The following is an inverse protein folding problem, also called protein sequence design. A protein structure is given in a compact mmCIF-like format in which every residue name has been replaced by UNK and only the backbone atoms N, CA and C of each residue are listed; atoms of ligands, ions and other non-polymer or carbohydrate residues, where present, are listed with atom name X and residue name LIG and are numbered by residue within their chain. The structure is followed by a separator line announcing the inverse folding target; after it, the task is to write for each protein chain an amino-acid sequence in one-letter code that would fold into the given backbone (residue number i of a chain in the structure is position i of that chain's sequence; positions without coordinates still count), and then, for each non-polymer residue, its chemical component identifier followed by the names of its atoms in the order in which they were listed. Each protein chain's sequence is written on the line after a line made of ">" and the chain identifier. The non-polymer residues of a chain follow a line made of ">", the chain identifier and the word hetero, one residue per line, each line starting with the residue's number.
data_IF_064361295266
#
_entry.id   IF_064361295266
#
_cell.length_a   1.000
_cell.length_b   1.000
_cell.length_c   1.000
_cell.angle_alpha   90.00
_cell.angle_beta   90.00
_cell.angle_gamma   90.00
#
_symmetry.space_group_name_H-M   'P 1'
#
loop_
_entity.id
_entity.type
_entity.pdbx_description
1 polymer ?
#
# COMPACT_ATOMS: atom_id res chain seq x y z
N UNK A 1 -18.55 -7.18 34.52
CA UNK A 1 -17.27 -6.05 34.84
C UNK A 1 -17.19 -5.51 33.46
N UNK A 2 -17.19 -3.72 33.38
CA UNK A 2 -16.61 -3.12 32.63
C UNK A 2 -15.30 -3.17 32.60
N UNK A 3 -14.85 -3.57 30.92
CA UNK A 3 -13.00 -3.75 31.17
C UNK A 3 -12.76 -2.32 30.34
N UNK A 4 -11.49 -1.74 31.36
CA UNK A 4 -10.90 -0.50 31.00
C UNK A 4 -11.02 -0.58 29.74
N UNK A 5 -10.21 0.94 28.91
CA UNK A 5 -9.77 0.76 27.55
C UNK A 5 -8.22 0.25 27.92
N UNK A 6 -7.90 0.35 28.44
CA UNK A 6 -6.39 -0.12 28.32
C UNK A 6 -6.02 -1.55 28.04
N UNK A 7 -7.17 -1.96 29.41
CA UNK A 7 -7.05 -3.53 29.12
C UNK A 7 -7.75 -4.22 27.88
N UNK A 8 -8.69 -3.68 27.52
CA UNK A 8 -9.48 -4.26 26.03
C UNK A 8 -8.43 -3.84 25.29
N UNK A 9 -7.44 -3.44 25.39
CA UNK A 9 -5.85 -3.01 24.21
C UNK A 9 -5.58 -3.67 24.32
N UNK A 10 -4.86 -4.44 25.88
CA UNK A 10 -4.12 -5.87 26.18
C UNK A 10 -4.46 -7.02 25.37
N UNK A 11 -5.74 -7.05 25.70
CA UNK A 11 -6.42 -8.60 25.04
C UNK A 11 -6.57 -8.55 23.29
N UNK A 12 -6.96 -6.87 23.12
CA UNK A 12 -6.90 -6.87 21.83
C UNK A 12 -6.27 -5.50 21.17
N UNK A 13 -4.74 -5.70 20.91
CA UNK A 13 -4.74 -4.59 20.33
C UNK A 13 -5.47 -3.38 19.18
N UNK A 14 -6.25 -4.30 18.23
CA UNK A 14 -6.47 -3.62 17.10
C UNK A 14 -8.00 -3.39 17.41
N UNK A 15 -8.31 -3.08 18.96
CA UNK A 15 -9.53 -2.82 19.48
C UNK A 15 -9.59 -1.04 19.02
N UNK A 16 -10.12 -0.53 18.01
CA UNK A 16 -10.06 0.74 17.63
C UNK A 16 -11.42 1.85 18.44
N UNK A 17 -11.90 1.09 19.01
CA UNK A 17 -12.97 1.46 20.07
C UNK A 17 -12.52 2.17 21.13
N UNK A 18 -11.72 1.15 21.94
CA UNK A 18 -10.63 1.44 22.98
C UNK A 18 -10.04 2.34 22.89
N UNK A 19 -8.91 2.66 22.00
CA UNK A 19 -8.17 3.65 21.48
C UNK A 19 -8.57 4.82 20.79
N UNK A 20 -10.18 5.03 20.33
CA UNK A 20 -10.57 6.35 20.10
C UNK A 20 -10.98 6.87 21.74
N UNK A 21 -11.29 6.01 22.47
CA UNK A 21 -11.83 6.50 23.75
C UNK A 21 -10.48 7.31 24.39
N UNK A 22 -9.58 6.26 24.34
CA UNK A 22 -8.38 6.98 24.84
C UNK A 22 -7.72 7.90 24.25
N UNK A 23 -8.18 8.01 23.51
CA UNK A 23 -7.29 9.65 22.53
C UNK A 23 -7.91 10.74 22.63
N UNK A 24 -9.57 10.61 23.07
CA UNK A 24 -10.82 11.70 23.75
C UNK A 24 -9.94 12.10 24.76
N UNK A 25 -9.49 11.12 25.91
CA UNK A 25 -9.55 11.34 27.26
C UNK A 25 -8.09 12.04 27.00
N UNK A 26 -6.70 11.44 26.28
CA UNK A 26 -5.77 12.34 26.41
C UNK A 26 -5.54 13.38 25.64
N UNK A 27 -6.36 14.19 24.64
CA UNK A 27 -6.93 15.41 24.64
C UNK A 27 -7.20 16.67 24.82
N UNK A 28 -7.65 15.84 26.15
CA UNK A 28 -8.03 16.82 27.30
C UNK A 28 -6.86 17.25 28.39
N UNK A 29 -5.85 16.33 28.10
CA UNK A 29 -4.40 16.51 28.89
C UNK A 29 -3.27 17.00 28.19
N UNK A 30 -2.56 18.23 29.06
CA UNK A 30 -1.57 18.45 28.77
C UNK A 30 -0.44 17.57 27.81
N UNK A 31 0.16 17.88 26.17
CA UNK A 31 0.56 16.99 25.13
C UNK A 31 2.02 16.02 26.01
N UNK A 32 2.60 16.80 26.98
CA UNK A 32 3.90 16.47 27.93
C UNK A 32 3.47 15.43 28.41
N UNK A 33 2.35 14.93 29.06
CA UNK A 33 2.36 13.92 29.64
C UNK A 33 1.50 12.27 29.10
N UNK A 34 1.08 12.54 27.49
CA UNK A 34 -0.07 12.10 26.75
C UNK A 34 1.11 11.59 25.79
N UNK A 35 1.81 12.32 25.01
CA UNK A 35 3.20 12.08 24.39
C UNK A 35 3.52 10.41 24.14
N UNK A 36 3.64 10.12 25.17
CA UNK A 36 3.88 8.23 25.39
C UNK A 36 2.70 7.34 24.50
N UNK A 37 1.37 7.76 24.78
CA UNK A 37 0.32 7.49 24.51
C UNK A 37 0.04 7.84 22.33
N UNK A 38 -0.07 8.96 22.57
CA UNK A 38 0.35 8.90 20.47
C UNK A 38 1.67 7.96 20.22
N UNK A 39 2.60 8.13 20.32
CA UNK A 39 3.51 7.60 20.11
C UNK A 39 3.23 5.59 19.75
N UNK A 40 2.36 5.44 21.11
CA UNK A 40 2.10 3.91 20.92
C UNK A 40 0.95 4.02 19.89
N UNK A 41 -0.23 4.89 19.61
CA UNK A 41 -1.54 4.84 18.65
C UNK A 41 -0.48 4.83 17.74
N UNK A 42 0.04 5.99 17.24
CA UNK A 42 0.53 5.65 16.08
C UNK A 42 1.44 4.96 15.63
N UNK A 43 2.47 3.77 16.49
CA UNK A 43 3.04 3.07 16.13
C UNK A 43 2.37 1.76 15.57
N UNK A 44 0.85 1.74 16.65
CA UNK A 44 -0.01 0.64 16.14
C UNK A 44 -0.77 0.70 15.02
N UNK A 45 -1.14 1.84 14.67
CA UNK A 45 -1.47 2.25 13.51
C UNK A 45 -1.07 3.41 12.47
N UNK A 46 0.13 2.55 11.72
CA UNK A 46 1.13 4.19 11.28
C UNK A 46 0.67 4.15 9.84
N UNK A 47 -0.33 3.83 9.21
CA UNK A 47 -1.37 4.61 7.89
C UNK A 47 -2.47 4.87 8.47
N UNK A 48 -2.66 5.44 9.54
CA UNK A 48 -3.68 5.91 10.00
C UNK A 48 -3.63 7.48 9.85
N UNK A 49 -4.14 8.08 8.87
CA UNK A 49 -3.55 9.84 8.34
C UNK A 49 -4.58 10.52 9.51
N UNK A 50 -5.57 9.98 10.18
CA UNK A 50 -6.48 10.89 11.39
C UNK A 50 -5.89 10.66 12.63
N UNK A 51 -5.05 9.86 13.20
CA UNK A 51 -4.17 9.77 14.35
C UNK A 51 -3.19 10.51 14.21
N UNK A 52 -2.56 10.24 13.30
CA UNK A 52 -1.14 11.06 13.12
C UNK A 52 -1.40 12.76 12.55
N UNK A 53 -2.65 13.04 12.39
CA UNK A 53 -3.20 14.30 12.29
C UNK A 53 -3.33 14.78 13.91
N UNK A 54 -4.38 13.96 14.64
CA UNK A 54 -4.60 14.20 15.76
C UNK A 54 -3.21 14.33 16.83
N UNK A 55 -2.56 13.81 16.62
CA UNK A 55 -1.12 13.79 17.23
C UNK A 55 -0.70 15.78 17.29
N UNK A 56 -0.21 15.50 15.63
CA UNK A 56 0.33 16.94 14.90
C UNK A 56 -0.83 18.11 16.15
N UNK A 57 -2.18 18.35 15.26
CA UNK A 57 -2.76 19.16 16.35
C UNK A 57 -2.72 19.47 17.72
N UNK A 58 -2.37 18.18 18.31
CA UNK A 58 -2.57 18.44 19.88
C UNK A 58 -0.67 19.29 20.10
N UNK A 59 0.11 19.01 19.32
CA UNK A 59 1.76 19.50 19.12
C UNK A 59 1.44 20.82 18.75
N UNK A 60 0.82 21.22 17.96
CA UNK A 60 0.73 22.88 17.41
C UNK A 60 0.05 23.57 18.49
N UNK A 61 -0.76 22.95 18.71
CA UNK A 61 -1.51 23.71 20.24
C UNK A 61 -0.75 23.69 21.32
N UNK A 62 0.15 23.18 21.81
CA UNK A 62 1.43 23.53 22.37
C UNK A 62 2.49 24.27 22.07
N UNK A 63 2.28 24.65 20.81
CA UNK A 63 3.65 25.18 19.89
C UNK A 63 4.90 25.13 19.62
N UNK A 64 4.59 23.63 19.70
CA UNK A 64 5.85 22.71 19.99
C UNK A 64 6.21 22.02 18.43
N UNK A 65 6.68 23.06 17.38
CA UNK A 65 7.00 23.01 16.26
C UNK A 65 8.30 21.95 15.79
N UNK A 66 9.33 21.67 17.00
CA UNK A 66 10.36 21.22 16.36
C UNK A 66 9.75 19.23 16.20
N UNK A 67 8.52 19.33 17.03
CA UNK A 67 8.35 17.81 17.19
C UNK A 67 7.29 17.69 16.05
N UNK A 68 6.79 18.73 15.49
CA UNK A 68 5.69 18.77 14.27
C UNK A 68 6.34 18.17 13.60
N UNK A 69 7.62 19.44 13.07
CA UNK A 69 8.83 18.81 11.94
C UNK A 69 8.55 17.49 12.11
N UNK A 70 9.38 17.08 13.10
CA UNK A 70 10.01 15.53 13.18
C UNK A 70 8.82 14.49 12.86
N UNK A 71 7.50 14.34 13.24
CA UNK A 71 6.41 13.77 13.14
C UNK A 71 6.32 14.04 11.41
N UNK A 72 5.80 14.99 10.76
CA UNK A 72 6.00 15.08 9.37
C UNK A 72 6.77 14.30 8.66
N UNK A 73 7.91 14.42 8.93
CA UNK A 73 9.01 13.80 8.52
C UNK A 73 9.12 11.94 8.39
N UNK A 74 8.37 11.57 9.53
CA UNK A 74 8.08 10.45 9.78
C UNK A 74 6.52 9.63 9.13
N UNK A 75 5.71 10.19 8.74
CA UNK A 75 3.90 9.91 7.99
C UNK A 75 3.90 10.58 6.86
N UNK A 76 4.59 11.86 6.62
CA UNK A 76 3.73 12.72 5.29
C UNK A 76 3.85 11.62 4.10
N UNK A 77 5.24 11.35 3.72
CA UNK A 77 5.33 10.96 2.36
C UNK A 77 4.77 9.53 2.56
N UNK A 78 4.54 8.44 3.66
CA UNK A 78 4.17 7.00 3.75
C UNK A 78 2.36 7.21 3.60
N UNK A 79 2.11 8.31 4.09
CA UNK A 79 0.42 8.54 4.28
C UNK A 79 -0.19 9.56 3.28
N UNK A 80 -0.63 9.11 2.44
CA UNK A 80 -1.53 9.66 1.39
C UNK A 80 -2.94 10.48 2.00
N UNK A 81 -2.85 10.57 3.07
CA UNK A 81 -4.60 11.29 3.48
C UNK A 81 -4.30 12.71 3.13
N UNK A 82 -5.43 13.05 3.03
CA UNK A 82 -6.07 14.45 2.01
C UNK A 82 -5.89 15.56 3.67
N UNK A 83 -6.70 15.02 4.47
CA UNK A 83 -6.33 15.71 5.51
C UNK A 83 -5.24 16.31 6.71
N UNK A 84 -4.47 15.49 6.40
CA UNK A 84 -2.98 15.01 6.86
C UNK A 84 -2.15 16.24 6.63
N UNK A 85 -2.61 16.14 5.03
CA UNK A 85 -1.73 17.37 3.91
C UNK A 85 -2.23 18.27 4.42
N UNK A 86 -3.44 18.47 4.58
CA UNK A 86 -3.93 20.19 4.48
C UNK A 86 -3.68 20.95 6.20
N UNK A 87 -3.37 19.72 6.77
CA UNK A 87 -2.78 19.77 8.07
C UNK A 87 -1.05 20.51 7.70
N UNK A 88 -0.40 19.48 7.08
CA UNK A 88 0.95 20.15 6.54
C UNK A 88 0.69 21.57 5.75
N UNK A 89 0.32 21.98 5.08
CA UNK A 89 0.06 23.55 4.56
C UNK A 89 -0.35 24.40 5.49
N UNK A 90 -1.38 23.44 5.98
CA UNK A 90 -1.61 25.08 7.42
C UNK A 90 -0.61 25.21 8.33
N UNK A 91 0.28 24.04 8.34
CA UNK A 91 1.06 23.95 9.43
C UNK A 91 2.80 25.04 9.13
N UNK A 92 2.89 25.13 7.54
CA UNK A 92 3.97 25.28 7.26
C UNK A 92 3.55 27.13 7.08
N UNK A 93 1.75 27.37 6.51
CA UNK A 93 1.54 29.11 6.62
C UNK A 93 1.55 29.60 7.77
N UNK A 94 1.39 28.87 8.95
CA UNK A 94 0.85 29.34 10.54
C UNK A 94 2.37 29.62 10.59
N UNK A 95 3.61 28.83 10.49
CA UNK A 95 5.02 29.03 11.26
C UNK A 95 5.93 29.40 10.41
N UNK A 96 5.67 29.31 9.34
CA UNK A 96 6.66 30.19 8.45
C UNK A 96 6.94 31.47 7.80
N UNK A 97 5.55 31.73 7.97
CA UNK A 97 4.93 33.13 7.68
C UNK A 97 6.15 34.36 7.73
N UNK A 98 6.95 34.51 8.99
CA UNK A 98 7.55 35.12 9.43
C UNK A 98 8.95 35.00 8.52
N UNK A 99 9.03 34.41 7.77
CA UNK A 99 10.54 34.12 7.48
C UNK A 99 10.67 34.71 6.09
N UNK A 100 11.45 35.47 5.21
CA UNK A 100 11.88 35.96 4.35
C UNK A 100 11.85 35.18 3.05
N UNK A 101 12.33 33.80 2.80
CA UNK A 101 12.23 32.67 1.88
C UNK A 101 10.37 32.29 2.15
N UNK A 102 9.03 32.59 3.37
CA UNK A 102 8.16 32.12 3.11
C UNK A 102 7.50 31.90 2.60
N UNK A 103 7.68 32.56 1.09
CA UNK A 103 6.89 32.48 -0.31
C UNK A 103 6.97 31.83 -1.50
N UNK A 104 8.58 31.55 -1.39
CA UNK A 104 9.37 30.45 -1.58
C UNK A 104 8.42 29.21 -1.43
N UNK A 105 8.91 29.37 -0.39
CA UNK A 105 8.92 27.90 0.76
C UNK A 105 7.46 27.02 0.50
N UNK A 106 6.29 28.54 0.86
CA UNK A 106 4.88 27.98 0.86
C UNK A 106 4.15 27.82 -1.02
N UNK A 107 5.09 28.37 -1.71
CA UNK A 107 5.05 27.61 -2.92
C UNK A 107 5.40 26.13 -3.60
N UNK A 108 6.24 26.01 -3.10
CA UNK A 108 6.84 24.50 -3.11
C UNK A 108 5.94 23.78 -2.18
N UNK A 109 5.46 23.86 -1.23
CA UNK A 109 4.76 22.87 -0.34
C UNK A 109 3.12 22.77 -1.05
N UNK A 110 2.81 24.01 -1.56
CA UNK A 110 1.50 23.80 -2.07
C UNK A 110 1.92 22.71 -3.63
N UNK A 111 2.94 23.07 -4.16
CA UNK A 111 3.54 22.37 -5.53
C UNK A 111 3.44 20.57 -5.04
N UNK A 112 3.84 20.60 -3.96
CA UNK A 112 4.27 19.27 -3.18
C UNK A 112 3.13 18.56 -2.66
N UNK A 113 2.19 19.23 -2.33
CA UNK A 113 1.05 18.76 -2.01
C UNK A 113 -0.02 18.26 -2.73
N UNK A 114 -0.16 19.17 -4.10
CA UNK A 114 -0.83 18.84 -5.24
C UNK A 114 -0.28 17.94 -6.04
N UNK A 115 1.08 17.73 -6.06
CA UNK A 115 1.82 16.62 -6.51
C UNK A 115 1.26 14.46 -5.98
N UNK A 116 0.84 15.45 -4.66
CA UNK A 116 1.02 14.09 -3.65
C UNK A 116 -0.92 13.76 -3.68
N UNK A 117 -1.09 14.87 -3.54
CA UNK A 117 -2.75 14.74 -3.11
C UNK A 117 -3.65 15.64 -3.89
N UNK A 118 -3.71 16.30 -5.04
CA UNK A 118 -4.08 17.04 -5.55
C UNK A 118 -4.87 15.87 -6.62
N UNK A 119 -4.88 14.84 -6.53
CA UNK A 119 -5.90 13.83 -7.33
C UNK A 119 -6.99 13.50 -6.58
N UNK A 120 -6.96 13.56 -5.12
CA UNK A 120 -7.68 13.33 -4.60
C UNK A 120 -9.27 13.65 -5.04
N UNK A 121 -10.13 13.17 -4.39
CA UNK A 121 -11.75 13.87 -4.67
C UNK A 121 -11.65 15.58 -3.82
N UNK A 122 -11.09 15.45 -2.47
CA UNK A 122 -11.65 16.19 -1.30
C UNK A 122 -10.46 17.16 -1.44
N UNK A 123 -9.56 17.38 -2.37
CA UNK A 123 -8.65 18.05 -3.17
C UNK A 123 -8.73 19.72 -3.12
N UNK A 124 -9.62 20.05 -3.67
CA UNK A 124 -10.49 21.20 -4.16
C UNK A 124 -9.66 22.56 -3.06
N UNK A 125 -9.98 22.15 -1.73
CA UNK A 125 -9.34 23.36 -0.54
C UNK A 125 -7.78 23.64 -1.00
N UNK A 126 -7.17 22.76 -1.32
CA UNK A 126 -5.92 22.70 -1.63
C UNK A 126 -5.20 23.83 -2.80
N UNK A 127 -5.93 23.32 -4.14
CA UNK A 127 -5.87 24.43 -5.11
C UNK A 127 -6.86 25.83 -5.11
N UNK A 128 -7.70 25.62 -4.05
CA UNK A 128 -7.97 26.99 -4.11
C UNK A 128 -7.42 27.88 -2.67
N UNK A 129 -6.86 27.36 -2.08
CA UNK A 129 -5.97 27.42 -1.25
C UNK A 129 -4.51 28.27 -1.89
N UNK A 130 -4.15 27.58 -2.43
CA UNK A 130 -2.74 27.56 -3.52
C UNK A 130 -3.08 29.37 -4.45
N UNK A 131 -4.04 28.78 -4.88
CA UNK A 131 -4.71 30.32 -5.86
C UNK A 131 -4.79 31.53 -5.07
N UNK A 132 -5.44 31.56 -3.96
CA UNK A 132 -5.83 32.66 -2.74
C UNK A 132 -4.71 33.14 -2.47
N UNK A 133 -3.26 32.34 -2.26
CA UNK A 133 -2.28 32.45 -1.92
C UNK A 133 -1.52 33.18 -2.66
N UNK A 134 -1.31 32.87 -3.85
CA UNK A 134 -0.96 33.52 -5.27
C UNK A 134 -1.57 34.80 -5.50
N UNK A 135 -2.78 35.04 -5.36
CA UNK A 135 -3.41 36.53 -5.50
C UNK A 135 -3.07 37.45 -4.72
N UNK A 136 -2.45 36.94 -3.43
CA UNK A 136 -2.41 37.86 -2.66
C UNK A 136 -0.99 38.53 -2.38
N UNK A 137 -0.19 37.56 -3.04
CA UNK A 137 0.85 38.35 -3.71
C UNK A 137 0.90 39.69 -4.12
N UNK A 138 1.90 40.79 -3.01
CA UNK A 138 2.02 41.73 -4.31
C UNK A 138 3.32 41.65 -5.26
N UNK A 139 3.61 42.12 -6.44
CA UNK A 139 4.85 42.02 -7.38
C UNK A 139 4.92 43.11 -7.61
N UNK A 140 6.38 43.57 -8.03
CA UNK A 140 6.58 44.87 -8.63
C UNK A 140 6.99 45.10 -9.99
N UNK A 141 5.97 45.69 -11.06
CA UNK A 141 6.54 45.98 -12.07
C UNK A 141 5.65 44.55 -12.92
N UNK A 142 5.68 45.21 -14.50
CA UNK A 142 4.87 44.70 -15.65
C UNK A 142 5.27 42.78 -15.61
N UNK A 143 6.33 42.45 -15.72
CA UNK A 143 6.95 41.08 -15.80
C UNK A 143 7.01 40.26 -14.66
N UNK A 144 7.00 40.60 -13.15
CA UNK A 144 6.22 39.93 -12.52
C UNK A 144 4.79 39.68 -12.56
N UNK A 145 4.03 40.57 -12.07
CA UNK A 145 2.47 40.81 -12.64
C UNK A 145 2.60 39.35 -13.23
N UNK A 146 3.02 39.06 -14.44
CA UNK A 146 2.75 38.44 -15.60
C UNK A 146 3.20 36.59 -15.58
N UNK A 147 4.44 36.80 -14.16
CA UNK A 147 4.79 35.90 -13.91
C UNK A 147 3.36 34.72 -12.82
N UNK A 148 3.05 35.62 -12.03
CA UNK A 148 2.10 35.75 -11.33
C UNK A 148 0.68 35.10 -11.69
N UNK A 149 0.28 36.04 -12.85
CA UNK A 149 -0.72 35.20 -13.41
C UNK A 149 -0.59 33.88 -13.93
N UNK A 150 1.16 33.80 -15.02
CA UNK A 150 1.16 32.74 -15.40
C UNK A 150 0.80 31.47 -14.44
N UNK A 151 1.70 31.50 -13.21
CA UNK A 151 1.60 30.47 -12.25
C UNK A 151 0.44 30.25 -11.71
N UNK A 152 -0.74 31.49 -11.17
CA UNK A 152 -2.22 31.35 -10.96
C UNK A 152 -2.67 30.74 -12.10
N UNK A 153 -2.64 30.64 -13.48
CA UNK A 153 -3.30 29.99 -14.20
C UNK A 153 -2.55 28.15 -14.82
N UNK A 154 -1.63 28.17 -14.81
CA UNK A 154 -0.92 27.21 -14.28
C UNK A 154 -1.73 25.92 -13.13
N UNK A 155 -2.13 26.58 -12.01
CA UNK A 155 -3.18 26.01 -10.99
C UNK A 155 -4.14 25.65 -11.45
N UNK A 156 -5.17 26.73 -11.61
CA UNK A 156 -6.34 26.24 -12.54
C UNK A 156 -6.61 25.45 -13.34
N UNK A 157 -5.50 25.42 -14.41
CA UNK A 157 -5.57 24.65 -15.68
C UNK A 157 -5.50 23.19 -15.33
N UNK A 158 -4.73 22.51 -14.09
CA UNK A 158 -4.27 21.10 -13.44
C UNK A 158 -5.53 21.12 -12.50
N UNK A 159 -6.04 21.50 -11.99
CA UNK A 159 -7.48 22.02 -11.23
C UNK A 159 -8.30 21.31 -12.38
N UNK A 160 -8.89 21.94 -13.12
CA UNK A 160 -9.71 22.11 -13.63
C UNK A 160 -9.93 20.46 -14.61
N UNK A 161 -8.96 20.03 -14.44
CA UNK A 161 -8.43 18.91 -15.91
C UNK A 161 -8.59 17.69 -14.85
N UNK A 162 -8.74 18.02 -13.47
CA UNK A 162 -8.77 16.79 -12.12
C UNK A 162 -10.26 16.79 -11.80
N UNK A 163 -10.68 15.48 -11.82
CA UNK A 163 -12.25 14.81 -11.14
C UNK A 163 -12.01 15.32 -9.37
N UNK A 164 -12.53 16.15 -8.86
CA UNK A 164 -13.14 16.71 -7.94
C UNK A 164 -13.83 17.51 -7.29
N UNK A 165 -14.44 17.14 -5.92
CA UNK A 165 -15.38 17.65 -5.44
C UNK A 165 -15.45 19.01 -5.66
N UNK A 166 -16.58 20.12 -5.63
CA UNK A 166 -16.64 21.32 -6.11
C UNK A 166 -15.71 21.65 -7.32
N UNK A 167 -15.43 21.38 -8.39
CA UNK A 167 -15.12 21.46 -9.43
C UNK A 167 -15.07 22.63 -10.24
N UNK A 168 -17.09 23.04 -9.79
CA UNK A 168 -17.64 24.01 -10.90
C UNK A 168 -17.60 25.23 -10.12
N UNK A 169 -16.97 25.46 -8.64
CA UNK A 169 -16.64 26.51 -8.20
C UNK A 169 -15.37 27.27 -8.73
N UNK A 170 -14.07 25.90 -9.07
CA UNK A 170 -13.29 26.52 -9.58
C UNK A 170 -13.37 26.80 -10.90
N UNK A 171 -14.39 26.22 -11.39
CA UNK A 171 -14.55 26.90 -12.98
C UNK A 171 -15.07 27.99 -12.94
N UNK A 172 -16.06 28.80 -12.10
CA UNK A 172 -16.39 30.15 -12.09
C UNK A 172 -15.47 30.93 -11.48
N UNK A 173 -14.19 30.41 -10.46
CA UNK A 173 -13.53 31.30 -10.45
C UNK A 173 -12.04 31.37 -10.56
N UNK A 174 -11.82 30.56 -12.06
CA UNK A 174 -11.20 30.75 -13.16
C UNK A 174 -11.70 31.44 -14.32
N UNK A 175 -12.83 31.78 -14.47
CA UNK A 175 -13.63 32.42 -15.09
C UNK A 175 -13.62 33.90 -15.01
N UNK A 176 -13.93 33.95 -13.97
CA UNK A 176 -13.81 35.54 -13.36
C UNK A 176 -12.48 35.85 -13.20
N UNK A 177 -11.49 35.15 -12.55
CA UNK A 177 -10.22 35.29 -13.09
C UNK A 177 -9.23 35.72 -14.28
N UNK A 178 -9.80 35.12 -15.64
CA UNK A 178 -9.37 35.29 -16.87
C UNK A 178 -10.12 36.68 -17.19
N UNK A 179 -11.35 37.06 -17.08
CA UNK A 179 -11.94 38.08 -17.30
C UNK A 179 -11.34 39.61 -16.56
N UNK A 180 -10.97 39.25 -15.00
CA UNK A 180 -10.43 40.19 -14.47
C UNK A 180 -8.52 40.61 -14.95
N UNK A 181 -7.58 39.67 -15.66
CA UNK A 181 -6.72 40.05 -16.18
C UNK A 181 -7.01 40.50 -17.73
N UNK A 182 -7.47 39.96 -18.69
CA UNK A 182 -7.52 40.65 -19.71
C UNK A 182 -8.84 39.99 -20.51
N UNK A 183 -9.68 40.74 -20.45
CA UNK A 183 -11.44 40.53 -20.97
C UNK A 183 -11.31 40.80 -22.92
N UNK A 184 -10.46 40.72 -23.44
CA UNK A 184 -10.53 40.55 -24.56
C UNK A 184 -10.12 39.26 -25.05
N UNK A 185 -9.22 38.63 -24.45
CA UNK A 185 -8.50 37.43 -24.28
C UNK A 185 -9.12 36.27 -23.69
N UNK A 186 -9.90 36.63 -22.34
CA UNK A 186 -10.58 35.73 -21.58
C UNK A 186 -11.34 34.73 -22.16
N UNK A 187 -12.54 35.03 -23.37
CA UNK A 187 -13.42 34.46 -23.98
C UNK A 187 -12.40 33.09 -24.92
N UNK A 188 -11.23 33.57 -25.53
CA UNK A 188 -10.68 32.48 -25.97
C UNK A 188 -9.78 31.42 -24.93
N UNK A 189 -9.43 31.75 -23.79
CA UNK A 189 -8.52 31.09 -22.83
C UNK A 189 -9.68 30.26 -22.11
N UNK A 190 -10.85 30.62 -21.87
CA UNK A 190 -11.91 30.01 -21.25
C UNK A 190 -12.80 28.49 -22.06
N UNK A 191 -12.47 28.97 -23.86
CA UNK A 191 -12.72 28.30 -24.48
C UNK A 191 -11.93 27.16 -24.73
N UNK A 192 -10.60 27.61 -25.06
CA UNK A 192 -9.55 26.56 -24.96
C UNK A 192 -9.40 25.29 -23.83
N UNK A 193 -10.07 25.67 -22.93
CA UNK A 193 -10.24 24.89 -22.00
C UNK A 193 -11.34 23.90 -21.28
N UNK A 194 -12.50 24.94 -21.71
CA UNK A 194 -13.91 24.07 -21.90
C UNK A 194 -14.39 22.91 -22.14
N UNK A 195 -13.65 22.04 -22.60
CA UNK A 195 -13.66 20.86 -23.39
C UNK A 195 -13.50 20.21 -22.33
N UNK A 196 -12.16 20.01 -22.08
CA UNK A 196 -11.24 19.23 -20.88
C UNK A 196 -11.79 19.08 -19.37
N UNK A 197 -13.04 20.38 -19.14
CA UNK A 197 -13.16 20.96 -17.80
C UNK A 197 -14.76 20.04 -17.91
N UNK A 198 -15.37 19.88 -19.50
CA UNK A 198 -16.46 19.09 -19.15
C UNK A 198 -16.51 18.28 -19.28
N UNK A 199 -15.11 16.98 -19.65
CA UNK A 199 -15.30 16.08 -19.18
C UNK A 199 -14.56 16.08 -18.28
N UNK A 200 -13.77 16.33 -17.12
CA UNK A 200 -13.53 16.07 -16.04
C UNK A 200 -14.57 16.40 -14.71
N UNK A 201 -16.01 17.06 -15.22
CA UNK A 201 -17.16 17.31 -14.40
C UNK A 201 -17.95 15.62 -14.48
N UNK A 202 -18.47 15.58 -16.15
CA UNK A 202 -18.57 14.38 -16.69
C UNK A 202 -18.22 13.33 -15.33
N UNK A 203 -17.05 13.18 -15.26
CA UNK A 203 -16.23 11.87 -14.38
C UNK A 203 -16.25 12.24 -13.09
N UNK A 204 -16.57 13.99 -12.85
CA UNK A 204 -16.48 14.24 -11.10
C UNK A 204 -17.59 13.09 -10.84
N UNK A 205 -18.59 13.61 -11.54
CA UNK A 205 -20.27 12.66 -11.31
C UNK A 205 -20.00 11.30 -10.85
N UNK A 206 -19.76 10.68 -11.49
CA UNK A 206 -19.15 9.13 -11.70
C UNK A 206 -18.05 8.89 -10.76
N UNK A 207 -17.55 9.50 -10.86
CA UNK A 207 -16.50 9.50 -9.08
C UNK A 207 -16.86 9.74 -8.15
N UNK A 208 -18.21 10.17 -7.86
CA UNK A 208 -19.04 10.60 -6.24
C UNK A 208 -19.87 9.19 -6.19
N UNK A 209 -20.43 8.79 -7.55
CA UNK A 209 -21.25 7.74 -7.37
C UNK A 209 -20.41 6.12 -6.91
N UNK A 210 -19.16 6.62 -7.64
CA UNK A 210 -18.27 5.07 -6.73
C UNK A 210 -17.82 4.85 -5.78
N UNK A 211 -17.11 6.21 -4.92
CA UNK A 211 -17.34 6.25 -3.72
C UNK A 211 -18.25 6.58 -2.89
N UNK A 212 -19.43 6.38 -3.07
CA UNK A 212 -20.50 6.27 -2.18
C UNK A 212 -20.51 5.52 -1.58
N UNK A 213 -20.78 5.48 -0.07
CA UNK A 213 -20.51 4.77 0.80
C UNK A 213 -19.03 3.83 1.37
N UNK A 214 -18.20 4.37 0.55
CA UNK A 214 -16.45 3.93 1.00
C UNK A 214 -16.20 5.19 2.18
N UNK A 215 -15.73 4.08 3.40
CA UNK A 215 -15.32 4.81 4.62
C UNK A 215 -14.10 4.69 4.22
N UNK A 216 -13.51 6.26 3.92
CA UNK A 216 -12.25 6.46 4.09
C UNK A 216 -11.69 7.06 4.98
N UNK A 217 -12.11 6.64 6.23
CA UNK A 217 -11.67 7.22 7.27
C UNK A 217 -11.51 5.94 8.18
N UNK A 218 -11.61 5.37 7.83
CA UNK A 218 -11.55 4.06 8.22
C UNK A 218 -10.08 3.27 9.05
N UNK A 219 -9.67 2.57 10.12
CA UNK A 219 -8.65 1.92 10.42
C UNK A 219 -8.42 1.13 9.87
N UNK A 220 -7.39 0.53 9.35
CA UNK A 220 -6.83 -0.70 8.71
C UNK A 220 -6.34 -1.72 10.10
N UNK A 221 -7.27 -2.46 10.14
CA UNK A 221 -7.43 -4.13 11.14
C UNK A 221 -7.36 -5.10 10.33
N UNK A 222 -6.31 -6.14 10.64
CA UNK A 222 -6.19 -7.22 10.02
C UNK A 222 -7.81 -8.15 9.81
N UNK A 223 -7.92 -8.37 9.20
CA UNK A 223 -9.74 -9.21 8.51
C UNK A 223 -10.09 -10.17 9.73
N UNK A 224 -11.05 -9.87 9.93
CA UNK A 224 -11.95 -9.87 10.79
C UNK A 224 -13.09 -11.19 10.13
N UNK A 225 -13.27 -10.96 8.73
CA UNK A 225 -14.50 -11.45 8.14
C UNK A 225 -15.57 -11.12 8.05
N UNK A 226 -16.04 -9.64 8.72
CA UNK A 226 -17.52 -9.08 9.24
C UNK A 226 -17.91 -9.12 7.35
N UNK A 227 -19.15 -9.29 7.62
CA UNK A 227 -20.20 -8.22 6.55
C UNK A 227 -19.69 -6.98 6.14
N UNK A 228 -19.64 -5.76 7.16
CA UNK A 228 -19.42 -4.89 6.47
C UNK A 228 -18.12 -4.50 6.06
N UNK A 229 -16.52 -5.42 6.99
CA UNK A 229 -16.05 -5.39 6.00
C UNK A 229 -15.92 -5.59 4.66
N UNK A 230 -16.35 -7.13 4.72
CA UNK A 230 -16.06 -7.84 3.11
C UNK A 230 -16.87 -6.69 2.05
N UNK A 231 -17.95 -6.03 2.47
CA UNK A 231 -18.55 -5.10 1.42
C UNK A 231 -17.87 -3.66 1.46
N UNK A 232 -17.19 -3.49 2.41
CA UNK A 232 -16.16 -2.06 2.07
C UNK A 232 -14.80 -2.49 1.62
N UNK A 233 -13.88 -3.42 1.16
CA UNK A 233 -13.23 -4.23 0.38
C UNK A 233 -14.07 -4.53 -0.95
N UNK A 234 -15.06 -4.85 -1.27
CA UNK A 234 -15.61 -5.18 -2.42
C UNK A 234 -16.09 -3.74 -2.95
N UNK A 235 -16.61 -2.46 -1.89
CA UNK A 235 -16.39 -1.17 -2.32
C UNK A 235 -15.07 -0.51 -3.40
N UNK A 236 -14.64 -0.85 -2.65
CA UNK A 236 -12.74 -0.38 -2.72
C UNK A 236 -12.45 -0.79 -4.07
N UNK A 237 -12.63 -2.67 -4.50
CA UNK A 237 -12.29 -3.35 -5.46
C UNK A 237 -13.13 -2.72 -6.65
N UNK A 238 -14.34 -2.47 -6.78
CA UNK A 238 -15.19 -1.39 -7.58
C UNK A 238 -14.64 -0.30 -8.03
N UNK A 239 -14.18 0.60 -7.10
CA UNK A 239 -13.47 1.94 -7.41
C UNK A 239 -11.81 1.97 -7.85
N UNK A 240 -11.51 0.89 -7.54
CA UNK A 240 -10.43 0.68 -8.43
C UNK A 240 -9.92 -0.07 -9.56
N UNK A 241 -11.19 -1.07 -9.68
CA UNK A 241 -12.07 -1.71 -10.88
C UNK A 241 -12.11 -0.59 -12.11
N UNK A 242 -13.13 0.66 -11.26
CA UNK A 242 -13.44 1.67 -11.94
C UNK A 242 -12.11 2.88 -12.68
N UNK A 243 -11.48 2.87 -12.20
CA UNK A 243 -9.89 3.91 -12.52
C UNK A 243 -9.13 2.89 -13.53
N UNK A 244 -9.21 1.85 -13.26
CA UNK A 244 -8.87 0.45 -14.37
C UNK A 244 -9.30 0.96 -15.69
N UNK A 245 -10.66 1.44 -15.39
CA UNK A 245 -11.40 1.65 -17.40
C UNK A 245 -11.02 2.39 -17.45
N UNK A 246 -10.01 3.60 -17.18
CA UNK A 246 -9.84 4.84 -17.66
C UNK A 246 -10.96 5.84 -17.90
N UNK A 247 -11.43 6.30 -16.86
CA UNK A 247 -12.77 6.89 -16.98
C UNK A 247 -12.46 8.48 -17.69
N UNK A 248 -11.39 9.16 -17.38
CA UNK A 248 -11.12 10.28 -17.92
C UNK A 248 -11.18 9.91 -19.59
N UNK A 249 -10.62 9.37 -20.05
CA UNK A 249 -10.35 8.47 -21.55
C UNK A 249 -8.95 9.26 -21.85
N UNK A 250 -8.31 9.13 -21.11
CA UNK A 250 -6.75 10.23 -21.44
C UNK A 250 -6.10 9.31 -22.67
N UNK A 251 -5.43 10.04 -22.81
CA UNK A 251 -4.14 9.28 -24.14
C UNK A 251 -3.05 9.04 -23.32
N UNK A 252 -2.19 9.71 -22.41
CA UNK A 252 -1.59 10.13 -21.25
C UNK A 252 -1.38 9.00 -20.67
N UNK A 253 -0.93 8.14 -20.97
CA UNK A 253 -0.63 6.57 -19.73
C UNK A 253 -0.15 6.72 -18.41
N UNK A 254 0.83 7.40 -18.63
CA UNK A 254 1.67 8.04 -16.99
C UNK A 254 0.33 8.88 -16.31
N UNK A 255 -0.63 9.38 -16.77
CA UNK A 255 -1.82 10.43 -15.97
C UNK A 255 -2.90 8.95 -15.74
N UNK A 256 -2.94 8.30 -16.49
CA UNK A 256 -4.04 7.02 -16.32
C UNK A 256 -3.35 5.67 -15.05
N UNK A 257 -2.10 5.56 -15.41
CA UNK A 257 -1.28 5.04 -14.53
C UNK A 257 -1.63 5.47 -13.18
N UNK A 258 -0.78 6.83 -13.48
CA UNK A 258 -0.58 7.33 -11.73
C UNK A 258 -2.11 7.86 -10.89
N UNK A 259 -3.29 7.62 -11.92
CA UNK A 259 -5.04 8.06 -10.77
C UNK A 259 -5.36 6.13 -10.42
N UNK A 260 -4.29 5.60 -11.05
CA UNK A 260 -4.80 3.95 -10.78
C UNK A 260 -3.77 3.17 -9.15
N UNK A 261 -2.46 3.58 -9.17
CA UNK A 261 -1.89 3.95 -8.46
C UNK A 261 -2.60 4.61 -7.17
N UNK A 262 -3.09 6.13 -7.46
CA UNK A 262 -3.41 6.54 -6.46
C UNK A 262 -4.81 5.64 -5.39
N UNK A 263 -5.57 5.16 -6.03
CA UNK A 263 -6.86 4.08 -5.95
C UNK A 263 -6.20 3.47 -5.32
N UNK A 264 -5.25 2.65 -5.22
CA UNK A 264 -4.52 1.69 -4.77
C UNK A 264 -3.95 2.19 -2.87
N UNK A 265 -3.45 3.50 -3.11
CA UNK A 265 -2.90 3.93 -1.89
C UNK A 265 -3.78 4.61 -0.97
N UNK A 266 -4.43 4.58 -1.52
CA UNK A 266 -5.80 5.07 -0.90
C UNK A 266 -6.48 4.07 -0.21
N UNK A 267 -7.09 2.92 -1.04
CA UNK A 267 -7.24 1.82 -0.43
C UNK A 267 -6.81 1.17 0.78
N UNK A 268 -5.00 1.37 0.71
CA UNK A 268 -4.39 0.66 1.78
C UNK A 268 -4.19 1.52 2.85
N UNK A 269 -4.80 2.79 2.91
CA UNK A 269 -4.58 3.45 4.21
C UNK A 269 -5.90 2.70 5.36
N UNK A 270 -6.88 2.44 4.57
CA UNK A 270 -8.23 1.30 5.17
C UNK A 270 -7.99 -0.30 4.82
N UNK A 271 -7.83 -1.00 4.18
CA UNK A 271 -6.92 -2.42 4.02
C UNK A 271 -5.86 -2.85 3.79
N UNK A 272 -4.96 -1.85 4.54
CA UNK A 272 -3.50 -2.57 4.48
C UNK A 272 -3.00 -3.55 4.97
N UNK A 273 -3.79 -4.23 5.83
CA UNK A 273 -3.62 -5.79 6.17
C UNK A 273 -3.99 -6.81 5.27
N UNK A 274 -4.79 -6.72 4.01
CA UNK A 274 -5.11 -7.32 2.75
C UNK A 274 -4.12 -7.51 1.82
N UNK A 275 -3.20 -8.70 2.36
CA UNK A 275 -2.30 -9.00 1.05
C UNK A 275 -1.90 -8.66 -0.33
N UNK A 276 -3.36 -9.35 -0.76
CA UNK A 276 -3.69 -9.21 -1.87
C UNK A 276 -4.00 -7.92 -2.84
N UNK A 277 -4.73 -6.62 -1.59
CA UNK A 277 -4.24 -5.06 -2.90
C UNK A 277 -2.69 -5.15 -2.46
N UNK A 278 -2.39 -5.04 -2.18
CA UNK A 278 -0.56 -4.84 -2.40
C UNK A 278 -0.16 -5.41 -2.92
N UNK A 279 -0.24 -6.85 -3.00
CA UNK A 279 0.33 -7.92 -4.79
C UNK A 279 -0.60 -6.74 -6.01
N UNK A 280 -1.57 -6.98 -5.56
CA UNK A 280 -2.41 -6.35 -7.10
C UNK A 280 -1.50 -5.08 -7.46
N UNK A 281 -1.43 -3.91 -6.63
CA UNK A 281 -1.18 -2.81 -6.75
C UNK A 281 0.48 -3.00 -7.29
N UNK A 282 1.26 -3.81 -6.78
CA UNK A 282 2.71 -4.17 -6.78
C UNK A 282 2.48 -3.91 -8.38
N UNK A 283 1.42 -5.38 -8.85
CA UNK A 283 1.59 -6.04 -10.16
C UNK A 283 1.02 -5.09 -11.42
N UNK A 284 0.19 -4.36 -10.88
CA UNK A 284 -0.36 -2.78 -11.93
C UNK A 284 0.63 -2.57 -12.37
N UNK A 285 1.71 -1.81 -11.30
CA UNK A 285 2.58 -0.80 -11.57
C UNK A 285 3.79 -1.72 -11.76
N UNK A 286 3.71 -2.95 -12.13
CA UNK A 286 5.23 -3.25 -12.69
C UNK A 286 4.27 -3.83 -14.42
N UNK A 287 3.07 -4.29 -14.90
CA UNK A 287 2.89 -3.97 -15.67
C UNK A 287 2.45 -2.56 -16.53
N UNK A 288 2.30 -1.26 -15.77
CA UNK A 288 2.41 -0.12 -16.46
C UNK A 288 4.00 0.50 -16.61
N UNK A 289 4.78 0.24 -15.35
CA UNK A 289 5.98 0.11 -15.76
C UNK A 289 6.64 -0.53 -17.07
N UNK A 290 6.31 -1.60 -17.25
CA UNK A 290 6.80 -2.10 -18.61
C UNK A 290 6.16 -0.94 -20.28
N UNK A 291 4.99 -0.69 -20.18
CA UNK A 291 3.83 -0.10 -20.93
C UNK A 291 4.79 1.00 -21.04
N UNK A 292 4.85 1.91 -20.35
CA UNK A 292 5.67 3.27 -20.31
C UNK A 292 7.00 2.86 -21.16
N UNK A 293 7.64 2.29 -20.70
CA UNK A 293 8.44 1.51 -21.81
C UNK A 293 8.79 1.49 -22.89
N UNK A 294 7.87 0.95 -23.45
CA UNK A 294 7.21 0.24 -24.34
C UNK A 294 6.52 1.45 -25.41
N UNK A 295 6.05 2.93 -24.73
CA UNK A 295 6.00 3.75 -25.26
C UNK A 295 7.41 4.81 -25.24
N UNK A 296 8.38 4.35 -24.90
CA UNK A 296 9.31 5.39 -25.53
C UNK A 296 10.03 6.08 -23.32
N UNK A 297 9.07 6.30 -22.81
CA UNK A 297 8.92 6.59 -21.32
C UNK A 297 10.13 6.49 -20.41
N UNK A 298 10.90 5.72 -20.72
CA UNK A 298 11.90 5.29 -20.00
C UNK A 298 12.47 5.91 -18.47
N UNK A 299 12.18 7.26 -18.68
CA UNK A 299 12.25 7.80 -17.31
C UNK A 299 11.24 7.28 -16.30
N UNK A 300 10.17 7.58 -16.68
CA UNK A 300 8.86 7.01 -15.98
C UNK A 300 8.99 5.87 -15.29
N UNK A 301 8.94 5.14 -15.98
CA UNK A 301 9.21 3.74 -16.12
C UNK A 301 10.34 3.11 -15.18
N UNK A 302 11.50 3.73 -15.01
CA UNK A 302 12.47 2.98 -13.86
C UNK A 302 11.95 4.01 -12.65
N UNK A 303 11.64 5.25 -12.88
CA UNK A 303 10.63 6.18 -11.47
C UNK A 303 9.93 4.62 -10.76
N UNK A 304 9.28 4.29 -11.57
CA UNK A 304 7.57 3.65 -10.99
C UNK A 304 8.28 2.02 -10.52
N UNK A 305 9.98 1.77 -11.18
CA UNK A 305 10.14 0.21 -10.53
C UNK A 305 10.96 0.47 -8.97
N UNK A 306 11.20 2.15 -9.08
CA UNK A 306 11.74 2.29 -7.80
C UNK A 306 10.58 2.00 -6.59
N UNK A 307 9.43 2.96 -7.82
CA UNK A 307 7.73 3.44 -6.41
C UNK A 307 7.40 1.89 -5.75
N UNK A 308 8.00 0.60 -6.96
CA UNK A 308 7.28 -0.44 -6.29
C UNK A 308 8.27 -1.04 -5.32
N UNK A 309 9.67 -1.13 -5.21
CA UNK A 309 10.15 -1.07 -4.45
C UNK A 309 9.67 -0.72 -3.14
N UNK A 310 9.56 0.78 -2.97
CA UNK A 310 9.24 1.71 -2.16
C UNK A 310 7.80 1.18 -1.44
N UNK A 311 6.88 0.75 -2.55
CA UNK A 311 5.81 -0.24 -1.85
C UNK A 311 5.79 -1.50 -1.06
N UNK A 312 6.75 -2.54 -1.37
CA UNK A 312 6.91 -3.72 -1.24
C UNK A 312 7.47 -3.47 0.33
N UNK A 313 8.74 -2.88 0.13
CA UNK A 313 9.48 -2.36 1.59
C UNK A 313 8.37 -1.70 2.80
N UNK A 314 7.21 -0.98 1.99
CA UNK A 314 6.79 -0.32 2.70
C UNK A 314 6.09 -1.58 3.59
N UNK A 315 5.42 -2.37 2.62
CA UNK A 315 4.22 -3.54 3.14
C UNK A 315 4.75 -4.74 4.12
N UNK A 316 6.39 -4.80 3.76
CA UNK A 316 7.28 -6.01 4.57
C UNK A 316 7.80 -5.57 6.05
N UNK A 317 8.05 -4.28 6.14
CA UNK A 317 8.78 -3.57 7.42
C UNK A 317 7.47 -2.61 8.19
N UNK A 318 6.33 -2.92 7.39
CA UNK A 318 4.76 -2.00 8.08
C UNK A 318 4.46 -3.28 8.34
N UNK A 319 2.66 -3.03 8.31
CA UNK A 319 1.50 -3.93 8.30
C UNK A 319 1.55 -5.38 7.57
N UNK A 320 2.61 -5.56 6.84
CA UNK A 320 2.80 -7.09 6.16
C UNK A 320 3.97 -7.85 6.83
N UNK A 321 4.52 -7.41 8.08
CA UNK A 321 5.90 -7.92 8.27
C UNK A 321 6.19 -9.39 8.50
N UNK A 322 5.07 -9.63 8.81
CA UNK A 322 5.23 -11.18 9.23
C UNK A 322 4.51 -12.26 7.95
N UNK A 323 3.93 -11.32 6.96
CA UNK A 323 3.47 -12.47 5.88
C UNK A 323 4.36 -12.40 4.59
N UNK A 324 4.19 -13.90 4.80
CA UNK A 324 5.41 -14.70 3.60
C UNK A 324 4.92 -14.41 2.42
N UNK A 325 3.88 -14.65 1.74
CA UNK A 325 3.25 -14.14 0.26
C UNK A 325 3.98 -13.45 0.12
N UNK A 326 3.98 -11.89 0.66
CA UNK A 326 3.94 -10.79 -0.02
C UNK A 326 5.91 -10.76 0.23
N UNK A 327 6.44 -11.18 1.24
CA UNK A 327 7.98 -11.34 0.93
C UNK A 327 8.56 -12.37 -0.14
N UNK A 328 7.70 -13.31 -0.81
CA UNK A 328 7.81 -14.09 -1.81
C UNK A 328 7.75 -13.49 -3.02
N UNK A 329 6.21 -12.47 -3.07
CA UNK A 329 6.42 -11.57 -4.44
C UNK A 329 7.47 -10.38 -4.52
N UNK A 330 7.85 -10.29 -3.50
CA UNK A 330 8.81 -9.11 -3.64
C UNK A 330 9.96 -9.96 -4.22
N UNK A 331 10.46 -10.90 -3.32
CA UNK A 331 11.90 -11.71 -3.69
C UNK A 331 11.89 -11.78 -5.10
N UNK A 332 10.26 -12.29 -5.70
CA UNK A 332 10.35 -13.04 -7.16
C UNK A 332 10.41 -11.37 -8.14
N UNK A 333 9.80 -10.65 -7.77
CA UNK A 333 10.29 -9.09 -8.33
C UNK A 333 11.38 -8.60 -8.38
N UNK A 334 12.20 -8.90 -7.18
CA UNK A 334 13.75 -8.57 -7.11
C UNK A 334 14.70 -9.73 -8.59
N UNK A 335 14.51 -10.95 -8.00
CA UNK A 335 14.69 -11.79 -8.86
C UNK A 335 14.63 -11.52 -10.20
N UNK A 336 13.16 -10.90 -10.79
CA UNK A 336 13.06 -10.97 -12.43
C UNK A 336 13.82 -9.43 -12.90
N UNK A 337 14.39 -8.77 -12.08
CA UNK A 337 15.59 -7.66 -12.15
C UNK A 337 16.91 -8.18 -11.70
N UNK A 338 17.24 -9.11 -11.88
CA UNK A 338 17.81 -10.23 -11.56
C UNK A 338 18.91 -9.39 -10.41
N UNK A 339 18.32 -8.47 -9.14
CA UNK A 339 18.48 -8.35 -8.04
C UNK A 339 18.73 -9.43 -7.09
N UNK A 340 19.56 -10.70 -7.53
CA UNK A 340 19.83 -11.90 -6.22
C UNK A 340 19.56 -11.53 -5.39
N UNK A 341 20.60 -10.64 -4.97
CA UNK A 341 20.80 -10.53 -3.36
C UNK A 341 20.39 -9.73 -2.54
N UNK A 342 19.56 -8.70 -3.34
CA UNK A 342 18.02 -8.59 -2.98
C UNK A 342 17.27 -9.61 -2.23
N UNK A 343 17.08 -10.48 -2.93
CA UNK A 343 16.08 -11.34 -3.35
C UNK A 343 16.42 -12.57 -2.02
N UNK A 344 18.17 -12.50 -2.23
CA UNK A 344 18.50 -13.26 -0.68
C UNK A 344 18.11 -12.48 0.55
N UNK A 345 17.92 -11.42 0.76
CA UNK A 345 17.90 -10.04 2.05
C UNK A 345 16.52 -10.15 2.14
N UNK A 346 15.90 -10.44 1.61
CA UNK A 346 14.45 -10.41 2.12
C UNK A 346 14.28 -11.77 2.56
N UNK A 347 14.26 -13.07 1.85
CA UNK A 347 14.62 -14.41 2.75
C UNK A 347 14.56 -14.52 3.86
N UNK A 348 16.37 -13.78 4.55
CA UNK A 348 17.14 -13.62 4.66
C UNK A 348 16.02 -12.66 6.51
N UNK A 349 15.80 -11.67 6.01
CA UNK A 349 14.57 -11.07 6.79
C UNK A 349 13.34 -11.61 6.89
N UNK A 350 13.12 -12.40 6.34
CA UNK A 350 11.63 -13.28 6.61
C UNK A 350 12.42 -14.29 7.92
N UNK A 351 12.87 -15.11 7.77
CA UNK A 351 14.00 -15.96 8.76
C UNK A 351 14.35 -15.32 9.83
N UNK A 352 14.40 -14.49 9.75
CA UNK A 352 15.18 -13.68 11.36
C UNK A 352 13.93 -13.61 11.74
N UNK A 353 12.74 -13.27 11.21
CA UNK A 353 11.45 -13.53 12.45
C UNK A 353 11.17 -14.65 13.17
N UNK A 354 11.07 -14.37 14.24
CA UNK A 354 11.18 -15.58 15.48
C UNK A 354 9.54 -16.33 15.56
N UNK A 355 8.38 -15.22 15.08
CA UNK A 355 7.08 -15.57 15.20
C UNK A 355 6.68 -16.41 13.88
N UNK A 356 7.42 -16.33 12.72
CA UNK A 356 6.98 -17.29 11.39
C UNK A 356 7.56 -18.34 11.56
N UNK A 357 6.66 -19.26 11.01
CA UNK A 357 7.12 -20.84 10.80
C UNK A 357 8.01 -20.48 9.31
N UNK A 358 9.10 -21.40 9.65
CA UNK A 358 10.11 -21.19 8.50
C UNK A 358 10.25 -22.06 7.54
N UNK A 359 9.61 -22.99 7.71
CA UNK A 359 9.36 -24.11 6.61
C UNK A 359 9.43 -23.58 4.98
N UNK A 360 8.17 -23.05 5.03
CA UNK A 360 7.98 -22.49 3.59
C UNK A 360 8.86 -21.68 3.14
N UNK A 361 9.16 -20.84 3.65
CA UNK A 361 10.59 -19.82 3.42
C UNK A 361 11.41 -20.08 2.94
N UNK A 362 12.28 -21.37 3.40
CA UNK A 362 13.31 -22.30 3.41
C UNK A 362 13.02 -22.89 2.19
N UNK A 363 11.88 -23.45 1.60
CA UNK A 363 11.60 -24.31 0.53
C UNK A 363 11.62 -23.39 -0.49
N UNK A 364 11.19 -21.97 -0.42
CA UNK A 364 11.37 -21.21 -1.40
C UNK A 364 12.97 -20.53 -1.33
N UNK A 365 13.62 -20.71 -0.94
CA UNK A 365 14.94 -19.67 -0.82
C UNK A 365 15.74 -21.14 -1.50
N UNK A 366 15.55 -22.24 -1.38
CA UNK A 366 15.89 -23.72 -1.76
C UNK A 366 15.67 -23.61 -2.95
N UNK A 367 14.37 -23.39 -3.39
CA UNK A 367 13.95 -23.31 -5.11
C UNK A 367 14.79 -22.47 -5.46
N UNK A 368 14.73 -21.09 -5.15
CA UNK A 368 15.51 -19.68 -5.96
C UNK A 368 16.83 -19.98 -6.37
N UNK A 369 17.46 -20.08 -4.71
CA UNK A 369 19.32 -20.53 -4.61
C UNK A 369 19.41 -21.65 -5.79
N UNK A 370 18.88 -23.02 -5.79
CA UNK A 370 19.38 -24.22 -6.70
C UNK A 370 19.00 -23.36 -8.55
N UNK A 371 17.73 -22.17 -8.77
CA UNK A 371 17.76 -22.09 -9.88
C UNK A 371 18.84 -20.90 -10.29
N UNK A 372 19.43 -20.09 -9.37
CA UNK A 372 20.25 -19.10 -9.43
C UNK A 372 21.58 -19.41 -9.25
N UNK A 373 22.09 -20.35 -8.38
CA UNK A 373 23.37 -20.39 -8.28
C UNK A 373 23.73 -22.17 -7.99
N UNK A 374 23.14 -22.87 -8.34
CA UNK A 374 23.11 -24.25 -8.56
C UNK A 374 23.07 -24.70 -7.30
N UNK A 375 23.21 -26.17 -7.56
CA UNK A 375 22.76 -27.12 -6.72
C UNK A 375 23.70 -27.14 -5.28
N UNK A 376 24.76 -26.66 -5.76
CA UNK A 376 26.11 -26.90 -4.19
C UNK A 376 25.21 -25.84 -3.36
N UNK A 377 25.16 -24.72 -3.60
CA UNK A 377 24.29 -23.51 -2.79
C UNK A 377 23.17 -23.95 -2.17
N UNK A 378 22.50 -24.84 -2.52
CA UNK A 378 21.02 -24.96 -2.50
C UNK A 378 21.35 -25.97 -1.24
N UNK A 379 22.05 -26.80 -1.33
CA UNK A 379 22.50 -27.90 0.04
C UNK A 379 22.95 -26.78 1.18
N UNK A 380 23.80 -25.98 1.05
CA UNK A 380 24.21 -25.23 1.98
C UNK A 380 22.81 -24.22 2.94
N UNK A 381 22.01 -23.89 1.79
CA UNK A 381 20.61 -23.28 2.55
C UNK A 381 20.07 -24.62 3.10
N UNK A 382 19.98 -25.91 2.25
CA UNK A 382 19.01 -27.00 3.15
C UNK A 382 19.58 -27.69 4.63
N UNK A 383 21.11 -27.25 4.39
CA UNK A 383 21.97 -27.76 5.56
C UNK A 383 21.34 -26.58 6.69
N UNK A 384 21.23 -25.12 6.56
CA UNK A 384 20.69 -24.10 7.89
C UNK A 384 19.59 -24.70 7.70
N UNK A 385 18.52 -25.01 6.67
CA UNK A 385 17.06 -25.53 6.91
C UNK A 385 17.06 -26.30 8.64
N UNK A 386 17.64 -27.54 8.34
CA UNK A 386 18.15 -28.37 9.36
C UNK A 386 18.34 -28.03 10.53
N UNK A 387 19.13 -27.01 10.82
CA UNK A 387 19.81 -26.49 12.15
C UNK A 387 18.80 -25.96 12.75
N UNK A 388 17.58 -25.32 11.93
CA UNK A 388 16.92 -24.18 12.19
C UNK A 388 15.64 -25.45 12.78
N UNK A 389 15.50 -24.89 14.66
CA UNK A 389 14.59 -25.95 15.39
C UNK A 389 13.38 -25.31 14.81
N UNK A 390 13.15 -24.32 14.64
CA UNK A 390 11.96 -24.18 14.46
C UNK A 390 10.56 -24.30 12.80
N UNK A 391 11.62 -25.14 12.45
CA UNK A 391 11.30 -25.89 10.99
C UNK A 391 10.64 -27.04 11.35
N UNK A 392 9.72 -27.65 10.43
CA UNK A 392 8.70 -28.16 11.14
C UNK A 392 9.04 -29.30 9.78
N UNK A 393 9.98 -29.57 8.96
CA UNK A 393 10.22 -30.97 8.59
C UNK A 393 10.56 -32.03 9.31
N UNK A 394 10.02 -32.18 10.76
CA UNK A 394 10.58 -33.48 11.65
C UNK A 394 9.37 -34.02 12.30
N UNK A 395 8.36 -34.21 11.28
CA UNK A 395 7.89 -35.20 11.58
C UNK A 395 7.29 -36.41 10.71
N UNK A 396 8.56 -37.28 10.58
CA UNK A 396 8.13 -38.09 9.28
C UNK A 396 7.54 -38.94 9.89
N UNK A 397 7.66 -39.27 10.99
CA UNK A 397 6.09 -39.82 11.89
C UNK A 397 4.86 -39.72 11.71
N UNK A 398 4.63 -38.67 11.21
CA UNK A 398 3.17 -38.16 11.10
C UNK A 398 2.76 -38.46 9.73
N UNK A 399 3.73 -37.77 8.70
CA UNK A 399 3.55 -38.79 7.36
C UNK A 399 3.49 -40.21 7.21
N UNK A 400 4.22 -40.45 8.32
CA UNK A 400 4.23 -42.31 7.68
C UNK A 400 2.95 -42.69 8.60
N UNK A 401 2.42 -42.49 10.12
CA UNK A 401 1.08 -42.37 9.95
C UNK A 401 -0.04 -42.03 9.31
N UNK A 402 -0.13 -40.88 8.78
CA UNK A 402 -1.13 -40.75 7.62
C UNK A 402 -0.80 -41.86 6.60
N UNK A 403 -0.13 -42.08 6.33
CA UNK A 403 0.59 -43.29 4.92
C UNK A 403 -0.59 -44.64 5.17
N UNK A 404 -0.21 -44.87 6.42
CA UNK A 404 -0.38 -45.97 7.63
C UNK A 404 -1.76 -46.10 7.26
N UNK A 405 -2.59 -45.01 7.61
CA UNK A 405 -3.82 -44.52 7.77
C UNK A 405 -4.71 -44.61 6.36
N UNK A 406 -4.14 -43.95 5.25
CA UNK A 406 -4.71 -44.07 4.33
C UNK A 406 -4.67 -46.16 3.34
N UNK A 407 -3.53 -46.07 3.92
CA UNK A 407 -3.14 -47.75 3.01
C UNK A 407 -4.37 -48.77 4.08
N UNK A 408 -4.79 -48.11 4.76
CA UNK A 408 -5.78 -48.87 5.49
C UNK A 408 -7.25 -49.20 4.31
N UNK A 409 -7.10 -47.97 3.95
CA UNK A 409 -8.95 -47.57 3.09
C UNK A 409 -8.10 -47.69 1.70
N UNK A 410 -6.88 -47.46 1.19
CA UNK A 410 -6.69 -47.20 -0.16
C UNK A 410 -5.40 -48.69 -0.84
N UNK A 411 -5.72 -49.71 0.36
CA UNK A 411 -4.60 -50.99 0.14
C UNK A 411 -4.59 -51.57 -0.96
N UNK A 412 -5.60 -51.72 -2.10
CA UNK A 412 -5.79 -52.25 -3.48
C UNK A 412 -5.51 -51.01 -4.49
N UNK A 413 -4.86 -49.88 -4.10
CA UNK A 413 -4.47 -49.16 -4.88
C UNK A 413 -3.02 -48.34 -5.56
N UNK A 414 -2.96 -49.26 -6.49
CA UNK A 414 -1.28 -49.36 -6.90
C UNK A 414 -0.41 -47.44 -7.12
N UNK A 415 -1.34 -46.53 -7.24
CA UNK A 415 -1.02 -45.20 -6.98
C UNK A 415 -0.78 -45.07 -5.56
N UNK A 416 -1.53 -44.86 -5.08
CA UNK A 416 -1.49 -44.88 -3.21
C UNK A 416 -0.21 -45.71 -3.03
N UNK A 417 0.43 -46.78 -3.31
CA UNK A 417 1.70 -48.02 -2.81
C UNK A 417 2.57 -47.12 -3.13
N UNK A 418 2.43 -46.90 -4.81
CA UNK A 418 3.47 -46.22 -5.60
C UNK A 418 3.99 -44.97 -4.57
N UNK A 419 3.55 -43.65 -4.12
CA UNK A 419 3.55 -42.71 -3.95
C UNK A 419 3.85 -43.07 -2.23
N UNK A 420 3.37 -43.99 -1.64
CA UNK A 420 3.78 -44.42 -0.44
C UNK A 420 5.33 -44.62 -0.14
N UNK A 421 5.91 -45.99 -1.57
CA UNK A 421 6.55 -46.34 -1.08
C UNK A 421 8.26 -45.29 -1.54
N UNK A 422 7.83 -44.62 -2.79
CA UNK A 422 8.34 -43.28 -2.86
C UNK A 422 8.89 -42.39 -1.89
N UNK A 423 7.55 -42.13 -1.29
CA UNK A 423 7.85 -41.22 0.09
C UNK A 423 8.74 -41.59 1.14
N UNK A 424 8.66 -43.01 1.62
CA UNK A 424 9.86 -43.48 2.33
C UNK A 424 10.79 -44.15 2.02
N UNK A 425 11.33 -44.08 0.40
CA UNK A 425 12.41 -44.00 -0.14
C UNK A 425 13.14 -42.69 -0.31
N UNK A 426 12.56 -42.25 -0.19
CA UNK A 426 12.92 -40.68 0.23
C UNK A 426 13.50 -40.15 1.33
N UNK A 427 12.66 -40.77 2.57
CA UNK A 427 13.36 -40.54 3.51
C UNK A 427 14.64 -41.02 4.08
N UNK A 428 15.84 -41.97 2.86
CA UNK A 428 16.43 -43.28 2.99
C UNK A 428 16.69 -43.86 4.40
N UNK A 429 15.49 -44.75 4.31
CA UNK A 429 14.46 -45.45 5.44
C UNK A 429 15.01 -47.05 5.04
N UNK A 430 15.86 -47.85 4.34
CA UNK A 430 16.11 -49.04 4.04
C UNK A 430 15.49 -50.21 4.37
N UNK A 431 15.19 -50.07 6.12
CA UNK A 431 14.61 -51.42 6.22
C UNK A 431 13.68 -51.41 6.60
N UNK A 432 12.82 -49.86 6.40
CA UNK A 432 11.23 -49.69 6.27
C UNK A 432 10.53 -49.44 5.20
N UNK A 433 11.29 -48.94 4.18
CA UNK A 433 10.90 -49.28 2.89
C UNK A 433 10.93 -50.50 2.27
N UNK A 434 11.55 -50.95 2.75
CA UNK A 434 11.70 -52.98 2.69
C UNK A 434 10.26 -53.42 3.27
N UNK A 435 10.12 -52.88 4.70
CA UNK A 435 8.84 -53.25 5.68
C UNK A 435 7.32 -53.22 4.97
N UNK A 436 7.86 -52.16 4.20
CA UNK A 436 6.07 -51.36 3.69
C UNK A 436 6.15 -52.29 2.01
N UNK A 437 7.62 -52.55 1.38
CA UNK A 437 6.90 -52.61 0.41
C UNK A 437 7.29 -54.72 0.56
N UNK A 438 7.32 -55.53 1.26
CA UNK A 438 7.08 -56.80 1.70
C UNK A 438 5.29 -57.15 2.33
N UNK A 439 5.12 -56.06 3.20
CA UNK A 439 4.30 -56.07 3.49
C UNK A 439 3.06 -55.15 2.90
N UNK A 440 2.96 -54.51 1.35
CA UNK A 440 1.72 -54.14 0.33
C UNK A 440 1.87 -55.27 -0.45
N UNK A 441 3.09 -56.06 -0.74
CA UNK A 441 3.25 -57.71 -1.45
C UNK A 441 2.59 -58.65 -0.72
N UNK A 442 3.07 -59.05 0.58
CA UNK A 442 2.60 -60.18 1.16
C UNK A 442 0.89 -59.68 1.73
N UNK A 443 0.52 -58.31 1.84
CA UNK A 443 -1.14 -58.39 1.99
C UNK A 443 -1.99 -59.22 1.48
N UNK A 444 -2.43 -60.16 1.81
CA UNK A 444 -3.27 -61.10 0.92
C UNK A 444 -4.68 -60.41 0.38
N UNK A 445 -4.20 -59.83 -0.50
CA UNK A 445 -5.35 -59.01 -1.62
C UNK A 445 -3.89 -59.02 -2.69
N UNK A 446 -3.45 -59.52 -2.80
CA UNK A 446 -2.21 -59.81 -4.01
C UNK A 446 -2.93 -59.24 -4.86
N UNK A 447 -2.50 -58.21 -6.16
CA UNK A 447 -3.23 -57.78 -6.93
C UNK A 447 -3.79 -58.67 -7.61
N UNK A 448 -4.84 -58.75 -8.11
CA UNK A 448 -5.59 -60.01 -8.59
C UNK A 448 -5.17 -59.72 -10.22
N UNK A 449 -4.12 -60.92 -10.88
CA UNK A 449 -3.97 -60.34 -12.26
C UNK A 449 -5.25 -59.77 -13.18
N UNK A 450 -4.94 -58.79 -14.14
CA UNK A 450 -6.08 -58.13 -14.65
C UNK A 450 -6.63 -59.08 -15.94
N UNK A 451 -8.06 -59.56 -15.36
CA UNK A 451 -7.79 -60.55 -16.84
C UNK A 451 -8.13 -59.91 -17.99
N UNK A 452 -8.24 -60.15 -19.03
CA UNK A 452 -7.90 -60.27 -20.17
C UNK A 452 -9.73 -59.92 -20.77
#
# INVERSE_FOLDING_TARGET
>A
MVLSPERRIELNPFDVDAWNLLLRESQARPIDQVRGFYERLVSQFNNAGRYWKAYIEHELRAKNFENVEKIFERCLVRVLNVDLWKCYVFYVRETKGHLASFREQMAKTYDFAIDKVGMDFQSYSIYNDCVTFLKQQEVKGQYAENQKITAIRKIFKKGLVTPMANIEQLWNDYCSFEKSVNPALAEKMISDIKKDYLNACKVTKQYEQIVRGINRQAISIPPRGTTTEIKQAELWRKYIQWEKSNPLNTEEYGQYARRVIYSYEQALLCLGYMPDIWYEAAFFQQQAAQRLAEKGDVKLSTAMYNDIIHLYEKAVSGLMKSNQMLHFAYADFEEERRKYDNAKKIYDRLLSQQSVDPSLTYIQLMKFIRRTEGLKQARLVFKRAREDKRNNFHEPEIAKRIFDLGLRKFSKDPEYALAYVDFLSNLNEETNTRVVFERLLNSENALAPENS
#
